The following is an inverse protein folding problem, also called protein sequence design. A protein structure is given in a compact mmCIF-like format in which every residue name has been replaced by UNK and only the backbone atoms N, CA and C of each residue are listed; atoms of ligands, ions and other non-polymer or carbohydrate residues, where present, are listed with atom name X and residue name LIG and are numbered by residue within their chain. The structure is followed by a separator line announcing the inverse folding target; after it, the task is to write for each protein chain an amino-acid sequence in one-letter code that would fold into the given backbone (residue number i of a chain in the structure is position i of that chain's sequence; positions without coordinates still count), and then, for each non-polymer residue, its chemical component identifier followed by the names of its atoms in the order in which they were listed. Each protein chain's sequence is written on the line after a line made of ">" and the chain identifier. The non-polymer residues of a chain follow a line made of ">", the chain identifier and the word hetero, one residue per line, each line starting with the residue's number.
data_IF_048803713371
#
_entry.id   IF_048803713371
#
_cell.length_a   1.000
_cell.length_b   1.000
_cell.length_c   1.000
_cell.angle_alpha   90.00
_cell.angle_beta   90.00
_cell.angle_gamma   90.00
#
_symmetry.space_group_name_H-M   'P 1'
#
loop_
_entity.id
_entity.type
_entity.pdbx_description
1 polymer ?
#
# COMPACT_ATOMS: atom_id res chain seq x y z
N UNK A 1 25.35 -8.84 -85.07
CA UNK A 1 25.73 -7.46 -85.14
C UNK A 1 24.84 -6.64 -84.50
N UNK A 2 24.77 -6.47 -83.07
CA UNK A 2 23.96 -5.74 -82.45
C UNK A 2 24.10 -4.08 -82.40
N UNK A 3 23.62 -3.10 -83.02
CA UNK A 3 24.56 -1.65 -82.46
C UNK A 3 24.08 -1.12 -81.17
N UNK A 4 24.53 -0.58 -80.40
CA UNK A 4 24.61 0.30 -79.44
C UNK A 4 24.01 1.36 -79.75
N UNK A 5 22.43 1.70 -78.52
CA UNK A 5 22.12 2.75 -77.94
C UNK A 5 22.47 2.82 -76.44
N UNK A 6 22.73 3.86 -76.52
CA UNK A 6 23.22 4.45 -74.90
C UNK A 6 22.03 4.97 -74.51
N UNK A 7 21.78 4.66 -73.27
CA UNK A 7 21.12 5.42 -72.41
C UNK A 7 21.26 6.83 -72.07
N UNK A 8 20.21 7.97 -72.32
CA UNK A 8 20.78 9.41 -71.99
C UNK A 8 20.61 9.04 -70.41
N UNK A 9 21.64 10.05 -69.88
CA UNK A 9 21.85 9.87 -68.18
C UNK A 9 20.38 11.51 -68.58
N UNK A 10 19.74 11.47 -67.60
CA UNK A 10 18.73 12.32 -67.47
C UNK A 10 19.00 13.18 -65.71
N UNK A 11 20.05 13.94 -65.22
CA UNK A 11 20.49 14.19 -64.26
C UNK A 11 19.25 15.18 -63.87
N UNK A 12 18.48 15.12 -62.52
CA UNK A 12 17.28 15.34 -62.04
C UNK A 12 17.95 16.02 -61.05
N UNK A 13 18.81 17.63 -61.19
CA UNK A 13 18.86 18.31 -60.14
C UNK A 13 17.50 18.81 -58.89
N UNK A 14 17.68 17.91 -58.05
CA UNK A 14 16.44 19.02 -56.74
C UNK A 14 17.08 20.07 -56.27
N UNK A 15 17.21 20.76 -56.14
CA UNK A 15 17.30 21.83 -55.49
C UNK A 15 16.38 22.23 -53.83
N UNK A 16 17.16 21.46 -53.50
CA UNK A 16 16.38 21.65 -51.81
C UNK A 16 16.70 23.25 -51.31
N UNK A 17 15.68 23.69 -51.21
CA UNK A 17 15.80 25.63 -50.60
C UNK A 17 15.18 25.01 -49.24
N UNK A 18 16.07 25.45 -48.15
CA UNK A 18 16.19 25.50 -46.69
C UNK A 18 15.47 26.80 -46.13
N UNK A 19 15.18 27.65 -46.91
CA UNK A 19 14.42 28.60 -46.67
C UNK A 19 12.89 28.94 -46.41
N UNK A 20 12.45 29.26 -45.31
CA UNK A 20 10.70 29.42 -45.26
C UNK A 20 10.16 30.08 -46.46
N UNK A 21 8.70 29.79 -46.86
CA UNK A 21 8.30 30.74 -47.94
C UNK A 21 8.24 31.73 -47.54
N UNK A 22 7.92 32.88 -48.79
CA UNK A 22 8.60 34.67 -48.51
C UNK A 22 7.31 35.23 -48.08
N UNK A 23 6.25 33.83 -47.69
CA UNK A 23 4.92 34.50 -46.98
C UNK A 23 5.24 34.42 -45.27
N UNK A 24 5.97 33.50 -44.65
CA UNK A 24 6.51 32.77 -43.78
C UNK A 24 7.76 33.65 -42.90
N UNK A 25 8.59 34.56 -43.97
CA UNK A 25 9.72 34.99 -43.20
C UNK A 25 9.49 35.97 -42.63
N UNK A 26 8.20 36.66 -42.64
CA UNK A 26 8.02 37.65 -41.55
C UNK A 26 7.43 37.76 -40.24
N UNK A 27 6.83 36.27 -40.30
CA UNK A 27 6.32 35.78 -38.86
C UNK A 27 7.85 35.05 -37.99
N UNK A 28 8.65 34.55 -38.86
CA UNK A 28 9.64 33.82 -38.39
C UNK A 28 10.78 35.38 -37.99
N UNK A 29 10.95 36.01 -38.32
CA UNK A 29 12.14 37.37 -38.18
C UNK A 29 10.84 37.81 -37.19
N UNK A 30 9.42 38.13 -37.03
CA UNK A 30 8.97 38.81 -35.69
C UNK A 30 9.17 37.65 -34.26
N UNK A 31 9.33 36.33 -34.40
CA UNK A 31 9.19 35.69 -33.51
C UNK A 31 10.32 35.52 -32.89
N UNK A 32 11.71 35.47 -33.91
CA UNK A 32 12.86 35.68 -33.31
C UNK A 32 12.92 36.70 -32.72
N UNK A 33 12.61 38.58 -32.83
CA UNK A 33 12.57 39.54 -32.01
C UNK A 33 11.58 39.26 -30.72
N UNK A 34 10.23 38.85 -30.85
CA UNK A 34 9.95 38.68 -29.63
C UNK A 34 10.50 38.05 -28.78
N UNK A 35 10.89 36.62 -29.11
CA UNK A 35 12.05 35.99 -28.04
C UNK A 35 13.25 36.49 -27.66
N UNK A 36 13.99 37.12 -28.09
CA UNK A 36 14.52 38.17 -27.62
C UNK A 36 14.67 38.98 -26.80
N UNK A 37 13.28 39.85 -26.66
CA UNK A 37 12.70 40.76 -26.30
C UNK A 37 12.16 40.18 -24.60
N UNK A 38 11.76 38.60 -24.70
CA UNK A 38 11.32 37.84 -23.66
C UNK A 38 12.41 37.39 -22.79
N UNK A 39 13.59 37.16 -23.13
CA UNK A 39 14.43 36.60 -22.84
C UNK A 39 15.40 37.50 -22.06
N UNK A 40 15.55 38.94 -22.60
CA UNK A 40 16.09 40.26 -22.06
C UNK A 40 15.12 40.92 -21.21
N UNK A 41 13.58 40.63 -20.68
CA UNK A 41 12.63 41.18 -19.90
C UNK A 41 12.59 39.80 -18.50
N UNK A 42 13.12 38.72 -18.77
CA UNK A 42 13.30 37.65 -17.98
C UNK A 42 11.76 37.13 -17.79
N UNK A 43 10.78 37.44 -18.59
CA UNK A 43 10.13 36.43 -18.94
C UNK A 43 9.82 34.62 -18.71
N UNK A 44 8.84 34.23 -17.88
CA UNK A 44 9.45 33.29 -17.19
C UNK A 44 10.81 32.23 -16.37
N UNK A 45 11.59 33.64 -16.38
CA UNK A 45 12.23 33.50 -15.13
C UNK A 45 12.15 33.34 -13.67
N UNK A 46 11.27 33.89 -13.48
CA UNK A 46 10.29 33.83 -12.07
C UNK A 46 10.03 32.20 -11.55
N UNK A 47 10.64 32.34 -10.04
CA UNK A 47 10.49 30.87 -9.29
C UNK A 47 9.04 31.31 -8.67
N UNK A 48 8.42 29.78 -8.31
CA UNK A 48 7.16 29.84 -7.79
C UNK A 48 8.14 30.05 -6.69
N UNK A 49 7.62 30.68 -5.27
CA UNK A 49 7.77 31.25 -4.17
C UNK A 49 6.65 30.54 -3.34
N UNK A 50 5.38 29.87 -3.67
CA UNK A 50 4.09 29.33 -2.44
C UNK A 50 4.83 27.86 -2.21
N UNK A 51 3.93 27.47 -1.36
CA UNK A 51 3.93 26.34 -0.56
C UNK A 51 3.33 25.12 -1.66
N UNK A 52 4.96 24.58 -1.91
CA UNK A 52 4.69 22.66 -2.89
C UNK A 52 4.01 21.85 -2.44
N UNK A 53 4.04 21.86 -0.60
CA UNK A 53 3.53 20.26 -0.01
C UNK A 53 2.32 20.41 1.33
N UNK A 54 1.31 20.13 0.60
CA UNK A 54 0.27 20.03 1.59
C UNK A 54 0.62 19.51 2.99
N UNK A 55 0.14 20.24 3.90
CA UNK A 55 0.20 19.63 5.26
C UNK A 55 -1.04 18.73 5.10
N UNK A 56 -0.85 17.75 6.17
CA UNK A 56 -1.58 16.19 6.62
C UNK A 56 -2.82 16.97 7.58
N UNK A 57 -3.73 16.64 6.93
CA UNK A 57 -5.29 16.89 7.56
C UNK A 57 -5.12 16.80 8.56
N UNK A 58 -6.29 17.32 9.63
CA UNK A 58 -6.61 17.03 10.97
C UNK A 58 -7.15 15.59 10.96
N UNK A 59 -7.98 15.20 10.30
CA UNK A 59 -8.43 13.79 10.04
C UNK A 59 -7.27 12.38 10.16
N UNK A 60 -6.46 12.88 9.28
CA UNK A 60 -5.18 12.51 9.17
C UNK A 60 -3.97 11.72 10.94
N UNK A 61 -3.95 13.53 11.14
CA UNK A 61 -3.46 13.46 11.85
C UNK A 61 -3.79 12.47 13.45
N UNK A 62 -5.33 12.77 13.48
CA UNK A 62 -5.98 12.24 14.78
C UNK A 62 -5.83 10.87 14.30
N UNK A 63 -5.69 9.78 13.45
CA UNK A 63 -6.30 8.42 12.98
C UNK A 63 -4.34 8.00 13.19
N UNK A 64 -3.69 8.86 12.98
CA UNK A 64 -1.93 8.31 13.23
C UNK A 64 -2.03 8.12 14.49
N UNK A 65 -2.62 10.03 15.65
CA UNK A 65 -2.29 9.65 16.95
C UNK A 65 -2.97 8.91 17.56
N UNK A 66 -4.40 8.19 17.05
CA UNK A 66 -5.51 6.98 17.47
C UNK A 66 -4.29 5.74 17.63
N UNK A 67 -3.93 5.38 16.22
CA UNK A 67 -3.07 4.11 16.35
C UNK A 67 -2.02 4.12 17.27
N UNK A 68 -1.17 5.44 17.56
CA UNK A 68 -0.38 5.31 18.04
C UNK A 68 -0.62 5.24 19.71
N UNK A 69 -1.95 5.93 19.79
CA UNK A 69 -2.40 5.48 21.26
C UNK A 69 -2.68 4.18 21.84
N UNK A 70 -2.80 3.15 20.51
CA UNK A 70 -3.87 1.80 20.82
C UNK A 70 -2.68 0.86 21.23
N UNK A 71 -1.56 1.37 21.14
CA UNK A 71 0.06 0.60 21.47
C UNK A 71 -0.25 1.05 22.89
N UNK A 72 -0.74 1.89 23.53
CA UNK A 72 -0.28 2.63 25.52
C UNK A 72 -1.94 1.73 25.94
N UNK A 73 -3.39 1.52 24.77
CA UNK A 73 -4.39 0.68 25.13
C UNK A 73 -4.40 -0.64 25.74
N UNK A 74 -3.26 -1.22 25.15
CA UNK A 74 -2.25 -2.39 25.95
C UNK A 74 -2.03 -2.78 27.07
N UNK A 75 -1.25 -1.81 27.35
CA UNK A 75 -1.13 -0.97 28.82
C UNK A 75 -2.11 -1.04 29.67
N UNK A 76 -3.35 -0.44 29.07
CA UNK A 76 -4.44 0.09 30.33
C UNK A 76 -5.23 -0.63 30.75
N UNK A 77 -4.69 -0.71 32.48
CA UNK A 77 -5.00 -1.32 33.23
C UNK A 77 -6.63 -1.83 33.38
N UNK A 78 -7.74 -1.13 32.89
CA UNK A 78 -8.92 -0.75 32.34
C UNK A 78 -9.36 -2.21 31.26
N UNK A 79 -8.47 -1.92 30.63
CA UNK A 79 -9.06 -3.12 29.69
C UNK A 79 -8.56 -4.51 29.73
N UNK A 80 -6.84 -4.42 30.32
CA UNK A 80 -6.81 -5.37 30.89
C UNK A 80 -7.27 -6.20 32.07
N UNK A 81 -7.79 -5.40 33.30
CA UNK A 81 -8.93 -5.55 33.71
C UNK A 81 -10.16 -6.54 33.28
N UNK A 82 -10.45 -6.29 31.92
CA UNK A 82 -11.36 -6.81 31.02
C UNK A 82 -10.67 -7.85 30.45
N UNK A 83 -9.90 -8.19 29.72
CA UNK A 83 -8.93 -9.65 29.78
C UNK A 83 -8.38 -10.23 30.57
N UNK A 84 -8.57 -9.90 31.56
CA UNK A 84 -7.85 -10.72 32.91
C UNK A 84 -8.21 -10.54 34.08
N UNK A 85 -9.29 -9.56 34.26
CA UNK A 85 -10.17 -9.91 35.47
C UNK A 85 -11.11 -11.23 35.55
N UNK A 86 -11.50 -11.21 37.22
CA UNK A 86 -12.22 -12.20 37.38
C UNK A 86 -13.38 -12.06 37.39
N UNK A 87 -14.24 -12.99 36.37
CA UNK A 87 -15.17 -13.13 35.39
C UNK A 87 -16.64 -13.62 36.53
N UNK A 88 -17.82 -12.96 36.82
CA UNK A 88 -19.18 -13.85 37.65
C UNK A 88 -18.60 -15.26 37.98
N UNK A 89 -18.54 -16.02 36.62
CA UNK A 89 -18.51 -17.78 36.87
C UNK A 89 -17.32 -18.15 37.57
N UNK A 90 -16.10 -17.54 36.95
CA UNK A 90 -14.28 -17.98 38.17
C UNK A 90 -14.87 -17.24 39.40
N UNK A 91 -15.81 -16.29 39.70
CA UNK A 91 -15.84 -16.10 41.44
C UNK A 91 -16.92 -17.24 42.10
N UNK A 92 -17.90 -17.54 41.37
CA UNK A 92 -19.09 -18.78 41.53
C UNK A 92 -18.13 -20.05 41.87
N UNK A 93 -18.04 -19.99 41.10
CA UNK A 93 -17.50 -21.95 40.65
C UNK A 93 -15.68 -22.11 41.28
N UNK A 94 -15.24 -21.29 41.98
CA UNK A 94 -13.58 -21.10 42.44
C UNK A 94 -13.59 -22.05 43.52
N UNK A 95 -14.29 -22.39 44.16
CA UNK A 95 -14.34 -22.97 45.24
C UNK A 95 -14.78 -24.71 44.96
N UNK A 96 -15.05 -24.91 43.52
CA UNK A 96 -16.12 -26.17 43.41
C UNK A 96 -14.85 -26.70 42.66
N UNK A 97 -14.34 -25.45 41.44
CA UNK A 97 -13.40 -25.67 40.53
C UNK A 97 -12.10 -25.99 41.38
N UNK A 98 -11.57 -25.58 42.44
CA UNK A 98 -10.53 -26.00 43.09
C UNK A 98 -10.49 -27.02 44.01
N UNK A 99 -11.42 -28.06 44.36
CA UNK A 99 -12.22 -29.32 44.50
C UNK A 99 -12.47 -28.86 46.12
N UNK A 100 -12.18 -27.85 46.74
CA UNK A 100 -12.66 -27.54 48.27
C UNK A 100 -13.94 -28.46 48.31
N UNK A 101 -14.72 -28.83 48.20
CA UNK A 101 -15.72 -29.23 47.88
C UNK A 101 -15.94 -30.87 47.85
N UNK A 102 -14.65 -31.24 47.91
CA UNK A 102 -14.45 -32.81 47.58
C UNK A 102 -14.22 -33.18 48.72
N UNK A 103 -15.15 -34.36 48.95
CA UNK A 103 -15.49 -34.88 50.32
C UNK A 103 -15.87 -34.05 51.73
N UNK A 104 -16.51 -32.47 51.50
CA UNK A 104 -16.53 -31.83 52.15
C UNK A 104 -18.11 -31.03 52.28
N UNK A 105 -18.62 -32.14 52.13
CA UNK A 105 -20.13 -32.01 51.64
C UNK A 105 -21.15 -32.05 53.44
N UNK A 106 -21.48 -31.30 54.14
CA UNK A 106 -22.09 -31.34 55.14
C UNK A 106 -23.36 -32.01 55.25
N UNK A 107 -24.31 -31.60 54.10
CA UNK A 107 -25.72 -32.30 53.54
C UNK A 107 -25.55 -33.88 53.44
N UNK A 108 -24.44 -34.04 52.93
CA UNK A 108 -23.77 -35.57 52.57
C UNK A 108 -24.11 -36.74 53.93
N UNK A 109 -23.04 -36.13 54.26
CA UNK A 109 -22.42 -36.61 56.02
C UNK A 109 -23.60 -36.71 56.96
N UNK A 110 -24.70 -35.96 56.66
CA UNK A 110 -26.07 -36.08 57.30
C UNK A 110 -27.04 -37.22 57.25
N UNK A 111 -26.85 -36.70 55.77
CA UNK A 111 -27.92 -37.82 54.98
C UNK A 111 -27.39 -39.37 55.34
N UNK A 112 -26.28 -39.49 54.93
CA UNK A 112 -25.24 -40.73 55.16
C UNK A 112 -25.52 -41.21 56.48
N UNK A 113 -25.12 -40.53 57.64
CA UNK A 113 -25.75 -41.11 59.22
C UNK A 113 -27.20 -41.83 59.13
N UNK A 114 -27.81 -40.79 58.62
CA UNK A 114 -29.25 -41.18 58.98
C UNK A 114 -29.91 -42.17 58.26
N UNK A 115 -28.82 -42.36 56.74
CA UNK A 115 -28.97 -43.97 56.07
C UNK A 115 -28.67 -45.23 57.04
N UNK A 116 -27.35 -44.85 57.51
CA UNK A 116 -26.63 -45.48 58.53
C UNK A 116 -27.88 -46.60 59.46
N UNK A 117 -28.39 -45.18 60.68
CA UNK A 117 -29.06 -45.11 61.60
C UNK A 117 -29.83 -46.55 61.08
N UNK A 118 -30.85 -46.19 59.84
CA UNK A 118 -32.45 -46.87 59.43
C UNK A 118 -31.70 -48.26 59.21
N UNK A 119 -30.44 -48.50 58.66
CA UNK A 119 -30.00 -50.13 57.74
C UNK A 119 -29.95 -50.57 59.57
N UNK A 120 -28.85 -50.08 60.37
CA UNK A 120 -28.34 -50.44 61.93
C UNK A 120 -29.89 -51.15 62.27
N UNK A 121 -30.96 -49.92 62.67
CA UNK A 121 -32.50 -50.43 62.73
C UNK A 121 -32.89 -51.84 62.38
N UNK A 122 -32.72 -51.98 61.05
CA UNK A 122 -33.42 -52.40 60.00
C UNK A 122 -32.68 -54.35 60.27
N UNK A 123 -31.74 -54.15 60.68
CA UNK A 123 -30.38 -55.23 60.86
C UNK A 123 -30.77 -55.60 62.67
N UNK A 124 -31.18 -54.35 63.32
CA UNK A 124 -30.80 -55.16 64.91
C UNK A 124 -32.55 -56.01 64.67
N UNK A 125 -33.55 -54.92 64.14
CA UNK A 125 -35.10 -56.06 63.96
C UNK A 125 -34.89 -57.18 63.69
N UNK A 126 -34.27 -57.31 62.42
CA UNK A 126 -34.32 -59.04 61.81
C UNK A 126 -33.54 -60.18 63.18
N UNK A 127 -32.33 -59.47 63.52
CA UNK A 127 -31.35 -60.52 63.80
C UNK A 127 -32.00 -60.31 65.97
N UNK A 128 -32.90 -59.92 66.33
CA UNK A 128 -33.56 -60.21 67.23
C UNK A 128 -34.59 -60.81 67.61
N UNK A 129 -35.63 -60.73 66.04
CA UNK A 129 -36.33 -61.71 65.49
C UNK A 129 -35.87 -63.14 64.95
N UNK A 130 -34.72 -63.34 65.08
CA UNK A 130 -34.09 -64.21 64.62
C UNK A 130 -33.21 -64.85 66.07
N UNK A 131 -33.45 -63.66 67.13
CA UNK A 131 -32.36 -64.29 68.74
C UNK A 131 -31.24 -64.55 68.37
N UNK A 132 -30.25 -63.63 67.68
CA UNK A 132 -29.21 -63.72 67.08
C UNK A 132 -28.51 -62.18 67.32
N UNK A 133 -29.39 -61.31 67.80
CA UNK A 133 -29.21 -59.90 68.62
C UNK A 133 -28.04 -60.06 69.92
N UNK A 134 -26.49 -59.65 69.89
CA UNK A 134 -25.82 -59.57 69.96
C UNK A 134 -24.85 -60.70 70.33
N UNK A 135 -25.00 -61.18 69.45
CA UNK A 135 -23.87 -62.09 69.21
C UNK A 135 -22.33 -61.81 67.90
N UNK A 136 -21.36 -62.23 68.31
CA UNK A 136 -20.80 -62.08 67.14
C UNK A 136 -20.67 -62.26 65.81
N UNK A 137 -21.66 -62.93 65.00
CA UNK A 137 -22.51 -63.03 64.08
C UNK A 137 -23.81 -61.56 63.94
N UNK A 138 -23.97 -61.12 64.47
CA UNK A 138 -25.01 -60.22 64.62
C UNK A 138 -23.89 -58.66 64.24
N UNK A 139 -23.10 -58.78 65.56
CA UNK A 139 -21.58 -58.03 65.24
C UNK A 139 -21.20 -57.81 63.46
N UNK A 140 -20.92 -58.88 63.07
CA UNK A 140 -19.98 -58.98 61.91
C UNK A 140 -20.61 -58.68 60.93
N UNK A 141 -22.26 -59.07 61.03
CA UNK A 141 -23.26 -58.25 59.46
C UNK A 141 -23.30 -57.43 59.97
N UNK A 142 -23.51 -56.48 60.68
CA UNK A 142 -23.94 -55.11 61.00
C UNK A 142 -22.79 -54.15 60.86
N UNK A 143 -21.11 -54.48 60.72
CA UNK A 143 -20.02 -53.91 60.63
C UNK A 143 -20.19 -53.98 58.84
N UNK A 144 -20.08 -55.32 58.28
CA UNK A 144 -19.99 -55.43 56.79
C UNK A 144 -21.06 -54.84 56.10
N UNK A 145 -22.41 -54.75 56.47
CA UNK A 145 -23.57 -54.21 55.88
C UNK A 145 -23.19 -52.60 55.81
N UNK A 146 -23.23 -52.16 57.03
CA UNK A 146 -23.04 -50.85 57.41
C UNK A 146 -21.68 -49.87 56.67
N UNK A 147 -20.58 -50.60 56.93
CA UNK A 147 -19.09 -50.21 55.96
C UNK A 147 -19.61 -50.24 54.65
N UNK A 148 -20.44 -51.79 53.98
CA UNK A 148 -20.79 -51.66 52.64
C UNK A 148 -21.22 -50.07 52.07
N UNK A 149 -22.87 -49.68 53.07
CA UNK A 149 -23.53 -48.73 52.56
C UNK A 149 -22.54 -47.51 52.57
N UNK A 150 -21.61 -47.41 53.68
CA UNK A 150 -20.57 -46.17 53.54
C UNK A 150 -19.59 -45.94 52.82
N UNK A 151 -19.28 -46.91 52.18
CA UNK A 151 -17.79 -47.70 51.25
C UNK A 151 -18.50 -47.04 50.10
N UNK A 152 -19.68 -47.49 49.45
CA UNK A 152 -20.54 -47.17 48.32
C UNK A 152 -21.02 -45.97 48.41
N UNK A 153 -21.17 -45.50 49.30
CA UNK A 153 -21.88 -43.89 49.53
C UNK A 153 -21.12 -43.15 49.17
N UNK A 154 -19.85 -42.83 49.89
CA UNK A 154 -18.75 -42.38 49.84
C UNK A 154 -17.84 -41.91 48.74
N UNK A 155 -17.56 -43.33 47.67
CA UNK A 155 -17.19 -44.10 46.14
C UNK A 155 -17.94 -42.97 45.42
N UNK A 156 -19.45 -43.46 45.18
CA UNK A 156 -20.39 -42.14 44.59
C UNK A 156 -20.26 -40.49 44.71
N UNK A 157 -20.11 -40.00 46.12
CA UNK A 157 -19.97 -38.94 46.41
C UNK A 157 -18.76 -38.41 45.82
N UNK A 158 -17.69 -38.67 45.97
CA UNK A 158 -16.12 -38.22 45.47
C UNK A 158 -16.72 -38.26 43.77
N UNK A 159 -16.92 -39.26 43.44
CA UNK A 159 -16.88 -39.60 41.83
C UNK A 159 -17.53 -38.43 41.59
N UNK A 160 -18.91 -37.80 41.94
CA UNK A 160 -19.85 -36.24 41.82
C UNK A 160 -19.19 -35.07 41.79
N UNK A 161 -18.44 -35.39 43.05
CA UNK A 161 -17.88 -34.07 43.25
C UNK A 161 -16.54 -33.32 42.38
N UNK A 162 -15.50 -34.89 42.08
CA UNK A 162 -14.50 -34.79 40.70
C UNK A 162 -15.51 -34.68 39.58
N UNK A 163 -16.15 -34.46 39.15
CA UNK A 163 -17.00 -34.43 38.41
C UNK A 163 -17.43 -33.32 38.08
N UNK A 164 -17.88 -32.49 38.91
CA UNK A 164 -18.73 -31.42 39.35
C UNK A 164 -17.42 -29.82 39.31
N UNK A 165 -16.60 -30.45 40.11
CA UNK A 165 -15.34 -29.71 39.32
C UNK A 165 -14.41 -29.45 38.38
N UNK A 166 -14.46 -30.75 37.56
CA UNK A 166 -14.39 -30.74 36.16
C UNK A 166 -15.00 -29.93 35.53
N UNK A 167 -16.04 -30.05 35.85
CA UNK A 167 -17.17 -29.40 34.83
C UNK A 167 -17.42 -27.87 35.27
N UNK A 168 -16.79 -27.42 36.50
CA UNK A 168 -16.86 -25.96 36.68
C UNK A 168 -15.19 -25.57 36.27
N UNK A 169 -14.24 -26.07 36.31
CA UNK A 169 -13.16 -25.78 35.59
C UNK A 169 -13.52 -25.12 33.90
N UNK A 170 -14.09 -26.33 33.26
CA UNK A 170 -14.58 -26.74 32.05
C UNK A 170 -16.14 -24.79 31.39
N UNK A 171 -16.31 -24.82 32.43
CA UNK A 171 -17.07 -23.11 32.71
C UNK A 171 -16.30 -22.12 33.07
N UNK A 172 -15.36 -22.49 33.92
CA UNK A 172 -14.87 -21.16 33.67
C UNK A 172 -13.82 -20.62 32.83
N UNK A 173 -13.33 -21.55 32.13
CA UNK A 173 -12.04 -21.85 31.20
C UNK A 173 -13.02 -21.07 29.35
N UNK A 174 -14.55 -21.58 29.54
CA UNK A 174 -15.08 -21.22 28.39
C UNK A 174 -15.63 -20.07 28.88
N UNK A 175 -15.76 -19.09 29.95
CA UNK A 175 -16.11 -17.84 30.24
C UNK A 175 -14.55 -17.19 30.16
N UNK A 176 -13.30 -17.20 30.25
CA UNK A 176 -12.06 -16.65 30.44
C UNK A 176 -11.71 -16.35 28.70
N UNK A 177 -12.15 -17.47 28.08
CA UNK A 177 -11.73 -17.79 26.59
C UNK A 177 -12.87 -16.65 25.85
N UNK A 178 -14.84 -16.29 26.10
CA UNK A 178 -15.50 -15.66 25.84
C UNK A 178 -14.36 -13.95 26.14
N UNK A 179 -14.65 -14.24 27.32
CA UNK A 179 -14.21 -12.62 27.90
C UNK A 179 -12.93 -12.35 26.71
N UNK A 180 -11.31 -13.20 26.54
CA UNK A 180 -10.59 -12.62 26.32
C UNK A 180 -10.96 -12.56 24.31
N UNK A 181 -12.04 -12.91 23.83
CA UNK A 181 -12.52 -13.02 22.72
C UNK A 181 -13.07 -11.84 22.32
N UNK A 182 -13.75 -11.51 23.81
CA UNK A 182 -14.72 -9.71 23.61
C UNK A 182 -13.42 -8.94 23.83
N UNK A 183 -12.77 -8.67 24.38
CA UNK A 183 -11.46 -7.77 24.22
C UNK A 183 -10.61 -7.72 22.86
N UNK A 184 -10.38 -8.82 22.41
CA UNK A 184 -10.29 -8.88 21.30
C UNK A 184 -10.69 -8.55 19.89
N UNK A 185 -12.30 -8.04 19.96
CA UNK A 185 -13.01 -7.81 19.29
C UNK A 185 -13.04 -6.08 19.36
N UNK A 186 -13.11 -5.74 21.15
CA UNK A 186 -12.83 -4.28 21.30
C UNK A 186 -11.59 -3.90 20.33
N UNK A 187 -10.75 -4.22 20.75
CA UNK A 187 -9.29 -3.94 19.91
C UNK A 187 -9.04 -4.08 18.42
N UNK A 188 -9.89 -4.88 18.06
CA UNK A 188 -9.85 -4.73 16.23
C UNK A 188 -10.69 -3.49 15.78
N UNK A 189 -11.91 -3.59 16.64
CA UNK A 189 -12.85 -2.59 16.50
C UNK A 189 -12.25 -0.99 16.28
N UNK A 190 -11.64 -0.82 17.14
CA UNK A 190 -11.22 0.50 17.44
C UNK A 190 -9.72 0.64 16.15
N UNK A 191 -9.14 0.07 16.12
CA UNK A 191 -8.08 -0.24 15.38
C UNK A 191 -8.57 -0.16 14.10
N UNK A 192 -9.78 -0.94 13.64
CA UNK A 192 -10.17 -0.62 12.18
C UNK A 192 -10.76 1.00 12.04
N UNK A 193 -11.19 1.38 13.00
CA UNK A 193 -12.04 2.81 12.82
C UNK A 193 -11.03 4.03 13.01
N UNK A 194 -9.48 3.58 12.96
CA UNK A 194 -8.82 4.69 12.81
C UNK A 194 -7.92 4.70 11.35
N UNK A 195 -7.94 2.96 11.14
CA UNK A 195 -7.78 2.82 9.50
C UNK A 195 -9.17 3.21 8.70
N UNK A 196 -9.83 3.31 8.94
CA UNK A 196 -11.08 4.09 8.12
C UNK A 196 -10.76 5.07 8.06
N UNK A 197 -10.55 5.74 8.98
CA UNK A 197 -9.90 7.66 9.59
C UNK A 197 -8.75 7.71 8.79
N UNK A 198 -7.55 6.93 8.48
CA UNK A 198 -6.30 7.22 8.02
C UNK A 198 -6.65 7.36 6.32
N UNK A 199 -7.79 6.13 6.22
CA UNK A 199 -7.72 5.93 4.27
C UNK A 199 -9.00 7.13 4.66
N UNK A 200 -9.84 7.47 4.76
CA UNK A 200 -10.84 9.25 4.33
C UNK A 200 -9.91 10.53 4.59
N UNK A 201 -8.74 10.44 5.90
CA UNK A 201 -8.04 11.10 5.44
C UNK A 201 -6.72 11.17 4.14
N UNK A 202 -6.31 10.39 3.96
CA UNK A 202 -5.46 10.35 2.75
C UNK A 202 -6.38 10.51 1.13
N UNK A 203 -7.53 10.66 1.59
CA UNK A 203 -8.46 11.25 0.49
C UNK A 203 -8.30 12.84 0.52
N UNK A 204 -8.79 13.37 1.71
CA UNK A 204 -8.67 14.82 1.97
C UNK A 204 -7.32 15.67 1.94
N UNK A 205 -6.23 14.67 2.26
CA UNK A 205 -4.50 15.32 2.03
C UNK A 205 -4.65 14.78 0.41
N UNK A 206 -5.01 14.43 -0.62
CA UNK A 206 -4.48 14.39 -1.89
C UNK A 206 -5.29 15.62 -2.41
N UNK A 207 -6.89 15.75 -2.11
CA UNK A 207 -7.73 16.43 -2.88
C UNK A 207 -7.03 18.25 -2.33
N UNK A 208 -6.30 18.14 -0.91
CA UNK A 208 -5.45 19.63 -0.87
C UNK A 208 -3.98 19.76 -2.05
N UNK A 209 -3.64 18.64 -1.75
CA UNK A 209 -2.07 18.57 -2.63
C UNK A 209 -2.86 18.93 -4.13
N UNK A 210 -3.71 18.28 -4.80
CA UNK A 210 -4.61 18.88 -5.83
C UNK A 210 -4.94 20.38 -6.30
N UNK A 211 -5.14 20.93 -5.31
CA UNK A 211 -5.45 22.68 -5.08
C UNK A 211 -4.20 23.22 -5.14
N UNK A 212 -3.22 22.92 -4.26
CA UNK A 212 -1.82 23.78 -4.16
C UNK A 212 -1.13 23.41 -5.90
N UNK A 213 -1.07 22.26 -6.19
CA UNK A 213 -0.63 22.05 -7.46
C UNK A 213 -1.70 22.62 -8.86
N UNK A 214 -2.37 22.58 -8.63
CA UNK A 214 -3.55 23.41 -9.75
C UNK A 214 -3.22 25.41 -9.49
N UNK A 215 -3.12 25.91 -8.41
CA UNK A 215 -2.70 27.06 -8.13
C UNK A 215 -1.15 27.22 -8.69
N UNK A 216 -0.12 26.49 -8.76
CA UNK A 216 1.18 26.35 -8.96
C UNK A 216 0.70 26.19 -10.66
N UNK A 217 0.30 25.33 -11.12
CA UNK A 217 -0.18 24.96 -12.51
C UNK A 217 -0.87 26.72 -13.04
N UNK A 218 -1.88 27.07 -12.52
CA UNK A 218 -2.27 28.77 -12.40
C UNK A 218 -1.13 29.60 -13.09
N UNK A 219 0.10 29.64 -11.66
CA UNK A 219 1.11 30.28 -11.42
C UNK A 219 2.13 30.66 -12.63
N UNK A 220 2.61 29.17 -12.99
CA UNK A 220 3.37 28.23 -14.61
C UNK A 220 3.02 28.91 -15.44
N UNK A 221 1.36 28.97 -15.75
CA UNK A 221 0.61 29.41 -17.02
C UNK A 221 1.11 30.91 -17.11
N UNK A 222 0.71 31.79 -16.29
CA UNK A 222 0.80 32.96 -16.01
C UNK A 222 2.08 33.21 -16.71
N UNK A 223 3.17 32.66 -15.55
CA UNK A 223 5.02 33.33 -16.07
C UNK A 223 5.48 32.50 -17.20
N UNK A 224 4.95 31.84 -18.17
CA UNK A 224 4.97 31.67 -19.29
C UNK A 224 4.00 31.86 -20.64
N UNK A 225 2.98 32.69 -20.02
CA UNK A 225 1.86 33.04 -21.30
C UNK A 225 3.08 34.55 -22.20
N UNK A 226 3.65 34.75 -22.26
CA UNK A 226 4.44 35.01 -23.50
C UNK A 226 5.30 34.46 -24.84
N UNK A 227 5.86 33.31 -23.86
CA UNK A 227 6.21 32.07 -24.29
C UNK A 227 4.95 31.27 -24.91
N UNK A 228 3.84 31.10 -24.22
CA UNK A 228 2.76 30.35 -24.82
C UNK A 228 2.21 30.98 -26.06
N UNK A 229 2.01 32.47 -26.09
CA UNK A 229 2.05 33.54 -27.13
C UNK A 229 2.46 33.13 -27.91
N UNK A 230 3.85 33.23 -27.71
CA UNK A 230 5.08 32.98 -28.89
C UNK A 230 5.13 31.45 -29.85
N UNK A 231 4.60 30.26 -28.79
CA UNK A 231 4.22 29.69 -29.47
C UNK A 231 3.68 28.71 -30.66
N UNK A 232 2.08 29.94 -30.24
CA UNK A 232 0.70 29.78 -31.14
C UNK A 232 1.31 30.47 -32.38
N UNK A 233 1.97 31.72 -32.22
CA UNK A 233 1.90 32.55 -32.97
C UNK A 233 3.48 31.67 -34.32
N UNK A 234 4.03 31.08 -33.66
CA UNK A 234 5.22 30.42 -34.74
C UNK A 234 3.83 28.77 -35.17
N UNK A 235 3.02 28.00 -34.78
CA UNK A 235 2.20 27.35 -35.09
C UNK A 235 1.29 27.67 -35.93
N UNK A 236 0.64 28.43 -35.90
CA UNK A 236 0.01 29.41 -36.58
C UNK A 236 0.77 30.07 -38.24
N UNK A 237 1.90 30.21 -38.05
CA UNK A 237 3.39 30.01 -39.27
C UNK A 237 3.18 29.01 -40.01
N UNK A 238 3.74 27.66 -39.57
CA UNK A 238 3.92 26.54 -39.59
C UNK A 238 2.42 25.66 -40.14
N UNK A 239 1.35 26.03 -39.65
CA UNK A 239 -0.13 25.43 -40.56
C UNK A 239 -0.17 25.99 -41.42
N UNK A 240 -0.35 27.00 -41.56
CA UNK A 240 -0.62 27.84 -42.96
C UNK A 240 0.08 27.33 -44.24
N UNK A 241 1.47 27.28 -44.00
CA UNK A 241 2.50 27.36 -44.96
C UNK A 241 2.48 25.40 -45.91
N UNK A 242 1.70 24.76 -45.48
CA UNK A 242 2.07 23.30 -46.69
C UNK A 242 3.56 22.82 -45.72
N UNK A 243 3.13 21.74 -46.05
CA UNK A 243 4.64 20.86 -45.41
C UNK A 243 6.20 21.21 -45.94
N UNK A 244 6.42 22.58 -46.04
CA UNK A 244 7.69 23.08 -46.15
C UNK A 244 8.59 22.79 -44.88
N UNK A 245 9.60 22.21 -44.94
CA UNK A 245 10.44 21.76 -43.89
C UNK A 245 9.81 21.85 -42.19
N UNK A 246 8.56 21.90 -42.05
CA UNK A 246 8.26 21.98 -40.65
C UNK A 246 6.92 21.04 -40.57
N UNK A 247 6.75 19.72 -40.07
CA UNK A 247 5.56 18.77 -39.97
C UNK A 247 4.83 19.30 -39.05
N UNK A 248 3.46 20.02 -39.27
CA UNK A 248 2.35 20.84 -38.08
C UNK A 248 1.23 19.66 -38.14
N UNK A 249 1.48 18.44 -37.37
CA UNK A 249 0.02 17.72 -37.79
C UNK A 249 -0.10 17.87 -35.82
N UNK A 250 -1.55 18.54 -36.52
CA UNK A 250 -2.36 18.79 -34.81
C UNK A 250 -3.76 18.00 -34.82
N UNK A 251 -4.00 17.40 -34.41
CA UNK A 251 -5.19 16.81 -34.01
C UNK A 251 -5.70 17.09 -32.43
N UNK A 252 -6.20 17.95 -31.84
CA UNK A 252 -6.82 18.41 -30.81
C UNK A 252 -7.83 17.37 -30.46
N UNK A 253 -7.70 16.68 -29.31
CA UNK A 253 -8.51 15.70 -28.66
C UNK A 253 -8.43 16.37 -27.14
N UNK A 254 -9.66 17.04 -26.95
CA UNK A 254 -9.94 17.79 -25.37
C UNK A 254 -10.64 16.67 -24.50
N UNK A 255 -9.68 15.06 -23.90
CA UNK A 255 -10.51 14.94 -22.67
C UNK A 255 -9.92 15.26 -21.08
N UNK A 256 -11.08 15.62 -20.21
CA UNK A 256 -10.20 15.69 -18.72
C UNK A 256 -9.79 13.83 -18.34
N UNK A 257 -8.76 14.30 -17.51
CA UNK A 257 -8.07 13.53 -16.52
C UNK A 257 -6.78 13.71 -16.22
N UNK A 258 -6.06 12.62 -15.21
CA UNK A 258 -5.23 13.71 -14.30
C UNK A 258 -3.87 13.88 -14.11
N UNK A 259 -3.38 15.02 -14.07
CA UNK A 259 -1.44 15.77 -13.80
C UNK A 259 -1.63 15.91 -15.07
N UNK A 260 -1.23 17.29 -14.83
CA UNK A 260 -0.15 17.46 -16.02
C UNK A 260 1.13 17.00 -15.93
N UNK A 261 1.94 16.07 -16.65
CA UNK A 261 3.35 15.25 -16.55
C UNK A 261 4.05 16.55 -17.24
N UNK A 262 5.39 16.57 -16.98
CA UNK A 262 6.11 16.91 -17.94
C UNK A 262 5.96 16.89 -19.27
N UNK A 263 5.54 15.66 -19.88
CA UNK A 263 5.51 15.19 -20.83
C UNK A 263 4.59 15.77 -22.06
N UNK A 264 3.25 16.75 -21.40
CA UNK A 264 2.27 17.47 -22.01
C UNK A 264 2.74 18.26 -23.06
N UNK A 265 3.61 19.31 -21.96
CA UNK A 265 4.56 20.37 -22.53
C UNK A 265 5.26 19.79 -23.68
N UNK A 266 5.62 18.72 -24.11
CA UNK A 266 6.79 18.04 -25.25
C UNK A 266 5.62 18.03 -26.24
N UNK A 267 4.36 18.27 -26.36
CA UNK A 267 3.31 17.95 -27.66
C UNK A 267 3.08 19.48 -28.58
N UNK A 268 3.90 20.36 -28.41
CA UNK A 268 3.62 21.41 -29.55
C UNK A 268 4.64 22.90 -30.40
N UNK A 269 5.46 22.06 -29.95
CA UNK A 269 6.91 22.61 -30.98
C UNK A 269 7.76 22.25 -31.73
N UNK A 270 7.54 21.75 -32.90
CA UNK A 270 8.45 21.21 -34.41
C UNK A 270 10.01 21.03 -33.96
N UNK A 271 10.73 20.41 -32.93
CA UNK A 271 12.15 20.37 -32.91
C UNK A 271 12.20 18.81 -32.46
N UNK A 272 12.04 18.43 -33.13
CA UNK A 272 12.67 16.55 -32.43
C UNK A 272 14.08 16.20 -32.49
N UNK A 273 14.94 17.65 -32.66
CA UNK A 273 16.03 17.07 -32.05
C UNK A 273 16.91 18.09 -30.89
N UNK A 274 15.38 18.60 -30.30
CA UNK A 274 16.47 19.12 -29.06
C UNK A 274 15.85 18.95 -27.37
N UNK A 275 14.44 18.54 -27.48
CA UNK A 275 13.50 17.87 -26.61
C UNK A 275 13.79 16.32 -25.79
N UNK A 276 14.40 15.78 -26.45
CA UNK A 276 15.14 14.36 -26.20
C UNK A 276 16.49 14.13 -25.74
N UNK A 277 17.26 15.43 -25.87
CA UNK A 277 18.65 15.69 -25.98
C UNK A 277 18.84 15.61 -24.63
N UNK A 278 19.71 14.40 -24.44
CA UNK A 278 19.73 13.75 -22.86
C UNK A 278 19.01 12.61 -22.42
N UNK A 279 18.02 12.31 -22.64
CA UNK A 279 17.08 11.25 -21.84
C UNK A 279 17.80 9.72 -22.30
N UNK A 280 18.43 9.22 -21.23
CA UNK A 280 18.86 7.87 -21.42
C UNK A 280 18.78 6.85 -20.72
N UNK A 281 17.76 7.39 -19.79
CA UNK A 281 17.28 6.17 -18.53
C UNK A 281 16.66 5.50 -19.33
N UNK A 282 16.75 3.83 -19.42
CA UNK A 282 15.97 2.41 -19.92
C UNK A 282 14.36 2.85 -19.55
N UNK A 283 14.05 3.25 -18.77
CA UNK A 283 12.28 3.97 -18.60
C UNK A 283 11.80 4.64 -19.38
N UNK A 284 12.06 5.88 -19.77
CA UNK A 284 11.57 6.44 -20.94
C UNK A 284 12.03 5.78 -22.60
N UNK A 285 12.50 5.02 -22.65
CA UNK A 285 12.47 4.11 -24.06
C UNK A 285 11.45 2.86 -23.64
N UNK A 286 11.39 2.20 -25.19
CA UNK A 286 10.86 0.92 -25.97
C UNK A 286 11.58 0.69 -27.22
N UNK A 287 10.57 -0.51 -27.25
CA UNK A 287 11.61 -1.46 -28.74
C UNK A 287 13.10 -1.38 -29.07
N UNK A 288 13.85 -1.12 -27.46
CA UNK A 288 15.25 -1.70 -27.00
C UNK A 288 15.28 -2.56 -27.95
N UNK A 289 16.47 -2.27 -29.13
CA UNK A 289 17.26 -3.67 -29.74
C UNK A 289 19.11 -3.17 -29.39
N UNK A 290 19.81 -4.08 -29.26
CA UNK A 290 20.95 -3.76 -29.66
C UNK A 290 21.41 -3.57 -30.91
N UNK A 291 21.71 -2.52 -30.85
CA UNK A 291 22.74 -1.96 -32.45
C UNK A 291 24.25 -1.45 -32.75
N UNK A 292 25.18 -2.41 -31.86
CA UNK A 292 26.35 -2.18 -32.17
C UNK A 292 27.27 -1.73 -30.96
N UNK A 293 28.49 -1.43 -31.21
CA UNK A 293 29.13 -0.45 -29.75
C UNK A 293 29.63 0.27 -31.24
N UNK A 294 30.00 1.75 -30.20
CA UNK A 294 30.80 2.82 -30.73
C UNK A 294 31.43 3.09 -29.27
N UNK A 295 32.81 3.84 -29.63
CA UNK A 295 33.82 4.06 -28.46
C UNK A 295 33.90 3.90 -27.15
N UNK A 296 33.50 2.15 -27.15
CA UNK A 296 33.46 1.28 -26.49
C UNK A 296 32.29 1.32 -25.26
N UNK A 297 30.83 2.20 -25.81
CA UNK A 297 29.93 2.01 -25.08
C UNK A 297 29.04 0.81 -26.06
N UNK A 298 27.85 0.37 -25.70
CA UNK A 298 26.88 -0.09 -26.58
C UNK A 298 25.66 0.62 -26.97
N UNK A 299 25.58 0.89 -28.32
CA UNK A 299 24.54 1.20 -28.79
C UNK A 299 23.21 0.75 -28.45
N UNK A 300 22.15 1.18 -28.57
CA UNK A 300 20.29 0.45 -28.80
C UNK A 300 19.78 1.56 -29.85
N UNK A 301 19.13 1.11 -30.60
CA UNK A 301 18.09 1.88 -31.49
C UNK A 301 16.57 1.35 -30.34
N UNK A 302 16.18 2.38 -29.89
CA UNK A 302 14.58 2.44 -29.43
C UNK A 302 13.75 3.32 -30.02
N UNK A 303 13.17 3.61 -29.48
CA UNK A 303 11.96 5.00 -29.77
C UNK A 303 11.62 4.95 -28.43
N UNK A 304 11.17 6.35 -28.00
CA UNK A 304 10.53 6.88 -26.95
C UNK A 304 9.47 6.57 -26.22
N UNK A 305 9.02 5.84 -25.19
CA UNK A 305 7.86 5.53 -24.97
C UNK A 305 6.23 6.59 -25.58
N UNK A 306 5.61 6.11 -26.19
CA UNK A 306 4.41 6.88 -26.90
C UNK A 306 4.79 7.70 -28.43
N UNK A 307 6.24 7.82 -28.50
CA UNK A 307 6.59 8.11 -29.94
C UNK A 307 7.39 7.27 -30.98
N UNK A 308 6.35 6.90 -32.22
CA UNK A 308 7.38 6.54 -33.32
C UNK A 308 8.57 6.43 -34.09
N UNK A 309 8.99 7.77 -33.49
CA UNK A 309 10.69 7.65 -34.08
C UNK A 309 11.77 7.37 -33.62
N UNK A 310 12.80 6.32 -34.09
CA UNK A 310 13.58 5.43 -33.72
C UNK A 310 14.83 6.16 -33.85
N UNK A 311 15.63 6.28 -32.48
CA UNK A 311 17.09 6.42 -32.15
C UNK A 311 17.69 5.41 -31.49
N UNK A 312 19.42 5.83 -32.43
CA UNK A 312 20.28 4.93 -32.06
C UNK A 312 20.99 5.94 -30.99
N UNK A 313 21.63 5.42 -29.75
CA UNK A 313 22.13 6.27 -28.44
C UNK A 313 21.93 5.17 -27.54
N UNK A 314 23.12 5.55 -26.68
CA UNK A 314 23.42 4.42 -25.57
C UNK A 314 22.37 4.48 -24.23
N UNK A 315 22.45 3.57 -23.28
CA UNK A 315 21.98 3.55 -22.01
C UNK A 315 22.53 4.00 -20.38
N UNK A 316 21.47 4.51 -20.55
CA UNK A 316 22.48 5.43 -18.79
C UNK A 316 22.26 4.71 -17.79
N UNK A 317 22.21 3.21 -17.96
CA UNK A 317 21.82 2.33 -16.23
C UNK A 317 23.39 1.15 -17.18
N UNK A 318 23.66 1.52 -18.15
CA UNK A 318 25.28 0.68 -18.78
C UNK A 318 26.26 2.05 -18.57
N UNK A 319 25.90 3.08 -19.42
CA UNK A 319 26.56 4.22 -18.95
C UNK A 319 27.14 4.36 -17.61
N UNK A 320 26.53 4.44 -16.90
CA UNK A 320 26.80 4.43 -15.59
C UNK A 320 27.40 3.37 -15.18
N UNK A 321 27.90 2.20 -15.61
CA UNK A 321 29.02 1.32 -14.60
C UNK A 321 30.00 1.71 -15.49
N UNK A 322 30.43 2.25 -16.91
CA UNK A 322 31.94 2.57 -17.58
C UNK A 322 32.18 3.84 -16.89
N UNK A 323 31.42 4.99 -17.28
CA UNK A 323 31.65 6.21 -17.40
C UNK A 323 30.46 7.06 -16.12
N UNK A 324 30.61 6.95 -14.93
CA UNK A 324 29.72 7.70 -13.89
C UNK A 324 29.29 9.20 -14.44
N UNK A 325 30.41 9.60 -14.34
CA UNK A 325 30.50 10.92 -14.88
C UNK A 325 29.89 11.68 -15.64
N UNK A 326 29.39 11.00 -17.06
CA UNK A 326 28.58 11.24 -18.16
C UNK A 326 27.07 10.64 -17.49
N UNK A 327 26.77 10.33 -16.55
CA UNK A 327 25.06 10.25 -16.10
C UNK A 327 24.75 11.15 -15.26
N UNK A 328 24.07 11.94 -15.30
CA UNK A 328 23.26 12.45 -14.17
C UNK A 328 21.96 12.32 -13.61
N UNK A 329 21.31 12.67 -12.49
CA UNK A 329 19.85 12.80 -12.77
C UNK A 329 19.40 13.88 -13.23
N UNK A 330 18.32 14.05 -13.66
CA UNK A 330 17.53 15.36 -13.36
C UNK A 330 16.42 15.41 -13.30
N UNK A 331 16.24 16.17 -12.21
CA UNK A 331 15.27 16.02 -10.57
C UNK A 331 13.96 16.66 -11.95
N UNK A 332 14.08 17.85 -13.13
CA UNK A 332 13.17 18.24 -13.58
C UNK A 332 12.06 16.68 -14.09
N UNK A 333 12.89 16.02 -14.82
CA UNK A 333 12.20 14.45 -15.29
C UNK A 333 12.10 13.71 -15.01
N UNK A 334 12.67 13.59 -13.77
CA UNK A 334 12.95 12.43 -12.65
C UNK A 334 13.58 11.15 -13.48
N UNK A 335 14.43 11.17 -14.59
CA UNK A 335 15.43 10.59 -15.36
C UNK A 335 16.52 10.39 -15.15
N UNK A 336 17.37 9.52 -15.54
CA UNK A 336 18.72 9.44 -15.50
C UNK A 336 18.83 10.07 -17.63
N UNK A 337 19.78 10.77 -17.14
CA UNK A 337 20.29 11.86 -18.48
C UNK A 337 21.73 11.51 -18.73
N UNK A 338 22.28 11.43 -20.10
CA UNK A 338 23.52 11.17 -20.46
C UNK A 338 24.15 12.43 -20.95
N UNK A 339 25.09 12.77 -20.77
CA UNK A 339 26.08 13.98 -21.79
C UNK A 339 26.90 13.38 -22.50
N UNK A 340 26.70 13.39 -24.02
CA UNK A 340 27.04 12.87 -25.00
C UNK A 340 28.47 13.42 -25.73
N UNK A 341 28.41 14.57 -24.62
CA UNK A 341 29.61 15.20 -25.05
C UNK A 341 30.90 14.94 -23.93
N UNK A 342 30.73 13.91 -23.20
CA UNK A 342 31.87 13.45 -22.91
C UNK A 342 31.68 11.98 -23.83
N UNK A 343 30.70 11.29 -24.16
CA UNK A 343 30.99 10.05 -25.09
C UNK A 343 31.91 10.00 -26.67
N UNK A 344 32.04 11.36 -26.83
CA UNK A 344 32.73 11.83 -27.99
C UNK A 344 31.42 11.57 -29.50
N UNK A 345 30.63 10.90 -29.04
CA UNK A 345 29.63 11.27 -30.22
C UNK A 345 28.38 11.88 -30.16
N UNK A 346 27.55 11.77 -31.06
CA UNK A 346 25.82 12.20 -30.61
C UNK A 346 24.93 11.26 -30.90
N UNK A 347 23.62 11.16 -30.36
CA UNK A 347 22.65 10.32 -30.81
C UNK A 347 21.95 10.64 -31.96
N UNK A 348 21.70 9.67 -32.60
CA UNK A 348 21.38 9.40 -33.97
C UNK A 348 20.01 9.11 -34.23
N UNK A 349 18.98 10.12 -34.90
CA UNK A 349 18.08 9.28 -35.45
C UNK A 349 18.30 8.22 -36.38
N UNK A 350 17.34 7.10 -36.16
CA UNK A 350 17.39 6.33 -37.46
C UNK A 350 16.09 6.14 -38.20
N UNK A 351 16.25 6.29 -39.84
CA UNK A 351 14.96 6.31 -40.34
C UNK A 351 14.46 5.35 -40.32
#
# INVERSE_FOLDING_TARGET
>A
MGKSSKPIQTTQNTTQTNAPPEWAKGIFERAAKDAMNFYNQGSGKAVYDGQRVAGLSDQTKNAINGLSNNTHNYDNNTLNGLATGQNSTSQNLKNMASGQQIGNNPYFNEALQNTLNKASDTINSSLAGAGRYGSGAHTGVLADELGGIATQALSQQYNQDVNNMMQANGMIDQANQNQLAGANNFFQGQSQANINALAGGGLLDANHQQQLDAERQKWEQQNNLDWDQLSKLLAAGTASAGNYGMQTGQTTTLTPQPKPNPWEIVGNVGTILGTFAGLSDIRAKENITEAGQRNGYTLYEYNYKGYPERYRGVMAQDVLKSKPEAVFYNNATGFLHVDYSKLGFEMERVQ
#
